data_IF_445306054775
#
_entry.id   IF_445306054775
#
_cell.length_a   1.000
_cell.length_b   1.000
_cell.length_c   1.000
_cell.angle_alpha   90.00
_cell.angle_beta   90.00
_cell.angle_gamma   90.00
#
_symmetry.space_group_name_H-M   'P 1'
#
loop_
_entity.id
_entity.type
_entity.pdbx_description
1 polymer ?
#
# COMPACT_ATOMS: atom_id res chain seq x y z
N UNK A 1 7.04 -18.12 1.16
CA UNK A 1 6.17 -16.98 0.84
C UNK A 1 6.17 -16.52 2.27
N UNK A 2 5.61 -14.99 2.17
CA UNK A 2 5.81 -14.28 3.43
C UNK A 2 4.46 -13.26 3.41
N UNK A 3 3.55 -13.58 4.51
CA UNK A 3 2.45 -12.38 4.73
C UNK A 3 2.98 -11.26 5.35
N UNK A 4 2.56 -10.15 5.28
CA UNK A 4 2.78 -8.90 6.07
C UNK A 4 1.85 -8.31 6.10
N UNK A 5 1.05 -7.40 7.03
CA UNK A 5 0.05 -7.08 7.59
C UNK A 5 0.26 -6.17 8.39
N UNK A 6 -0.12 -4.60 8.35
CA UNK A 6 -0.24 -3.08 8.97
C UNK A 6 -1.76 -2.90 9.08
N UNK A 7 -1.47 -1.98 10.18
CA UNK A 7 -2.81 -1.05 10.39
C UNK A 7 -2.28 0.29 11.02
N UNK A 8 -2.92 1.07 10.61
CA UNK A 8 -2.37 2.55 10.62
C UNK A 8 -4.00 3.13 11.18
N UNK A 9 -3.81 4.33 12.49
CA UNK A 9 -4.97 5.12 12.98
C UNK A 9 -4.76 6.40 12.86
N UNK A 10 -5.80 6.95 12.52
CA UNK A 10 -5.53 8.40 11.92
C UNK A 10 -6.39 9.15 13.23
N UNK A 11 -5.89 9.84 13.91
CA UNK A 11 -6.89 10.43 14.89
C UNK A 11 -6.71 11.92 14.54
N UNK A 12 -7.68 12.46 15.04
CA UNK A 12 -7.74 13.92 14.56
C UNK A 12 -8.55 14.61 16.23
N UNK A 13 -7.96 15.20 16.54
CA UNK A 13 -8.77 15.48 18.19
C UNK A 13 -9.67 16.69 17.74
N UNK A 14 -10.43 16.67 19.08
CA UNK A 14 -11.12 18.21 18.96
C UNK A 14 -10.49 19.62 18.54
N UNK A 15 -11.18 20.11 17.99
CA UNK A 15 -10.74 21.44 17.37
C UNK A 15 -11.74 22.62 17.56
N UNK A 16 -11.72 23.79 17.10
CA UNK A 16 -12.47 25.08 17.21
C UNK A 16 -12.75 24.81 15.94
N UNK A 17 -14.17 25.22 15.36
CA UNK A 17 -14.20 25.11 13.76
C UNK A 17 -13.76 26.67 13.18
N UNK A 18 -13.57 26.66 12.10
CA UNK A 18 -13.20 28.07 11.62
C UNK A 18 -13.83 28.85 11.07
N UNK A 19 -15.06 29.59 11.95
CA UNK A 19 -16.07 30.05 12.36
C UNK A 19 -15.38 31.79 11.99
N UNK A 20 -14.91 31.82 10.80
CA UNK A 20 -14.65 33.38 10.66
C UNK A 20 -16.14 33.97 10.33
N UNK A 21 -16.81 33.61 9.71
CA UNK A 21 -17.55 33.60 8.34
C UNK A 21 -19.10 33.61 9.40
N UNK A 22 -19.30 33.10 10.66
CA UNK A 22 -20.27 32.81 11.44
C UNK A 22 -20.34 34.03 12.79
N UNK A 23 -18.71 34.04 13.06
CA UNK A 23 -18.84 34.12 14.46
C UNK A 23 -18.18 36.11 14.38
N UNK A 24 -17.97 36.31 13.59
CA UNK A 24 -17.09 38.17 12.62
C UNK A 24 -15.53 37.78 12.89
N UNK A 25 -14.56 36.29 13.20
CA UNK A 25 -13.77 36.44 14.42
C UNK A 25 -12.67 37.65 13.24
N UNK A 26 -11.54 38.07 13.69
CA UNK A 26 -10.68 38.63 13.30
C UNK A 26 -10.19 37.79 12.50
N UNK A 27 -9.89 36.64 13.19
CA UNK A 27 -8.78 35.48 12.78
C UNK A 27 -8.79 34.22 12.34
N UNK A 28 -8.56 33.20 11.83
CA UNK A 28 -9.11 31.32 11.68
C UNK A 28 -8.47 30.97 13.61
N UNK A 29 -9.38 29.96 13.87
CA UNK A 29 -9.22 29.11 14.32
C UNK A 29 -8.89 30.13 16.20
N UNK A 30 -9.70 31.09 16.08
CA UNK A 30 -10.25 31.83 18.01
C UNK A 30 -10.88 30.70 18.58
N UNK A 31 -10.57 31.57 19.98
CA UNK A 31 -11.72 30.51 20.96
C UNK A 31 -13.09 30.85 21.01
N UNK A 32 -13.51 29.87 21.25
CA UNK A 32 -15.31 29.57 21.55
C UNK A 32 -15.54 31.17 22.35
N UNK A 33 -14.24 31.50 23.22
CA UNK A 33 -14.92 32.75 24.28
C UNK A 33 -15.01 33.85 23.52
N UNK A 34 -14.24 34.21 21.87
CA UNK A 34 -14.12 35.10 21.11
C UNK A 34 -12.81 35.51 21.31
N UNK A 35 -12.20 35.37 21.87
CA UNK A 35 -10.63 35.51 22.43
C UNK A 35 -10.88 37.53 23.05
N UNK A 36 -9.51 37.54 23.78
CA UNK A 36 -9.61 39.10 24.48
C UNK A 36 -9.42 40.66 24.24
N UNK A 37 -10.13 41.16 24.66
CA UNK A 37 -10.27 42.73 24.19
C UNK A 37 -11.15 43.00 23.09
N UNK A 38 -10.93 43.94 22.55
CA UNK A 38 -11.08 44.94 21.15
C UNK A 38 -10.91 43.82 19.77
N UNK A 39 -10.11 42.79 19.74
CA UNK A 39 -9.75 41.74 18.93
C UNK A 39 -11.21 40.54 19.35
N UNK A 40 -11.98 40.59 20.25
CA UNK A 40 -12.80 39.61 20.19
C UNK A 40 -13.77 39.26 19.29
N UNK A 41 -14.21 38.00 18.79
CA UNK A 41 -15.05 38.30 18.00
C UNK A 41 -16.66 38.76 18.40
N UNK A 42 -17.24 39.16 17.68
CA UNK A 42 -18.52 39.97 17.70
C UNK A 42 -19.94 38.54 17.57
N UNK A 43 -19.53 37.75 17.45
CA UNK A 43 -21.12 36.54 17.56
C UNK A 43 -20.09 35.28 17.93
N UNK A 44 -19.33 35.52 19.16
CA UNK A 44 -18.85 34.19 20.21
C UNK A 44 -19.57 32.93 20.16
N UNK A 45 -20.37 32.94 20.51
CA UNK A 45 -21.85 32.08 21.04
C UNK A 45 -22.56 31.23 19.65
N UNK A 46 -21.71 31.85 18.66
CA UNK A 46 -21.85 30.84 16.91
C UNK A 46 -21.13 30.02 16.73
N UNK A 47 -19.58 30.36 17.53
CA UNK A 47 -18.53 29.11 17.42
C UNK A 47 -19.06 27.86 17.96
N UNK A 48 -18.11 26.67 16.75
CA UNK A 48 -18.85 25.05 17.43
C UNK A 48 -17.11 24.69 17.38
N UNK A 49 -17.71 23.65 18.24
CA UNK A 49 -16.93 22.43 18.37
C UNK A 49 -16.87 21.42 17.33
N UNK A 50 -15.65 21.09 16.38
CA UNK A 50 -15.46 19.80 15.78
C UNK A 50 -15.17 18.72 16.30
N UNK A 51 -16.43 17.42 16.46
CA UNK A 51 -16.05 16.69 16.75
C UNK A 51 -14.81 15.43 16.63
N UNK A 52 -14.02 14.88 17.47
CA UNK A 52 -12.94 14.30 16.74
C UNK A 52 -13.36 13.29 16.30
N UNK A 53 -11.87 13.03 15.22
CA UNK A 53 -12.70 11.68 14.36
C UNK A 53 -11.54 10.82 13.68
N UNK A 54 -11.88 9.57 13.83
CA UNK A 54 -10.90 8.25 13.67
C UNK A 54 -11.16 7.44 12.66
N UNK A 55 -10.28 7.14 11.85
CA UNK A 55 -9.77 6.40 10.75
C UNK A 55 -9.10 5.08 10.96
N UNK A 56 -9.39 3.80 10.73
CA UNK A 56 -8.30 2.80 10.50
C UNK A 56 -7.90 2.02 9.01
N UNK A 57 -7.25 2.25 8.69
CA UNK A 57 -6.25 1.64 7.68
C UNK A 57 -5.63 0.73 7.68
N UNK A 58 -6.10 -0.18 7.02
CA UNK A 58 -5.36 -1.83 6.66
C UNK A 58 -4.68 -1.72 5.15
N UNK A 59 -2.75 -2.34 5.89
CA UNK A 59 -2.47 -3.07 4.42
C UNK A 59 -1.77 -4.74 4.90
N UNK A 60 -2.17 -4.58 3.46
CA UNK A 60 -1.63 -6.41 3.47
C UNK A 60 -0.43 -6.18 1.65
N UNK A 61 0.92 -7.13 2.41
CA UNK A 61 1.64 -7.35 1.52
C UNK A 61 2.09 -8.90 1.62
N UNK A 62 2.48 -9.10 0.27
CA UNK A 62 2.57 -10.88 -0.24
C UNK A 62 3.53 -11.06 -1.03
N UNK A 63 4.61 -11.64 -0.37
CA UNK A 63 5.62 -11.91 -1.27
C UNK A 63 5.66 -13.20 -1.78
N UNK A 64 5.68 -13.68 -3.10
CA UNK A 64 5.50 -14.65 -3.72
C UNK A 64 7.41 -15.15 -3.60
N UNK A 65 7.40 -16.49 -2.78
CA UNK A 65 9.03 -17.24 -2.97
C UNK A 65 8.53 -18.28 -3.39
N UNK A 66 8.60 -18.59 -4.62
CA UNK A 66 8.42 -19.49 -5.45
C UNK A 66 9.81 -20.58 -5.46
N UNK A 67 9.44 -21.97 -5.15
CA UNK A 67 11.02 -22.52 -4.95
C UNK A 67 11.38 -23.10 -6.42
N UNK A 68 12.84 -23.11 -6.70
CA UNK A 68 13.50 -23.18 -7.74
C UNK A 68 13.00 -24.41 -8.79
N UNK A 69 12.80 -24.14 -9.76
CA UNK A 69 12.81 -25.57 -10.94
C UNK A 69 13.53 -25.99 -10.72
N UNK A 70 12.56 -27.65 -10.34
CA UNK A 70 13.54 -28.58 -10.51
C UNK A 70 14.02 -29.25 -12.16
N UNK A 71 15.33 -29.57 -11.67
CA UNK A 71 15.81 -30.21 -12.79
C UNK A 71 15.41 -30.88 -12.99
N UNK A 72 14.67 -31.20 -14.61
CA UNK A 72 14.17 -32.18 -15.38
C UNK A 72 15.08 -32.87 -16.50
N UNK A 73 15.67 -33.88 -15.88
CA UNK A 73 16.09 -34.34 -17.75
C UNK A 73 15.89 -34.81 -18.46
N UNK A 74 16.56 -34.32 -19.10
CA UNK A 74 15.50 -34.25 -20.65
C UNK A 74 15.41 -35.61 -21.42
N UNK A 75 14.07 -36.01 -21.58
CA UNK A 75 13.75 -37.46 -22.10
C UNK A 75 13.69 -37.32 -23.96
N UNK A 76 14.96 -37.56 -24.61
CA UNK A 76 14.67 -37.55 -25.77
C UNK A 76 15.59 -36.98 -26.93
N UNK A 77 16.90 -36.64 -26.29
CA UNK A 77 18.06 -36.87 -26.93
C UNK A 77 18.75 -38.16 -27.71
N UNK A 78 18.31 -39.49 -28.17
CA UNK A 78 18.63 -40.21 -29.04
C UNK A 78 17.39 -40.14 -30.04
N UNK A 79 17.32 -39.44 -30.98
CA UNK A 79 16.86 -39.53 -32.58
C UNK A 79 17.81 -39.77 -33.64
N UNK A 80 18.57 -40.22 -33.77
CA UNK A 80 19.88 -40.87 -34.94
C UNK A 80 20.68 -40.24 -35.05
N UNK A 81 21.62 -41.17 -34.95
CA UNK A 81 23.17 -41.12 -35.71
C UNK A 81 24.06 -42.36 -35.42
N UNK A 82 23.04 -43.53 -35.04
CA UNK A 82 23.87 -44.76 -35.02
C UNK A 82 24.37 -45.37 -36.36
N UNK A 83 25.73 -44.33 -36.63
CA UNK A 83 26.59 -44.64 -37.49
C UNK A 83 28.05 -44.87 -37.15
N UNK A 84 28.06 -46.39 -37.09
CA UNK A 84 29.50 -46.75 -36.23
C UNK A 84 30.70 -46.10 -36.90
N UNK A 85 31.21 -45.28 -35.71
CA UNK A 85 32.95 -44.90 -36.32
C UNK A 85 33.95 -45.77 -35.05
N UNK A 86 34.36 -46.68 -35.75
CA UNK A 86 35.21 -47.57 -34.51
C UNK A 86 36.47 -46.73 -34.49
N UNK A 87 36.53 -46.52 -33.17
CA UNK A 87 37.99 -45.99 -32.49
C UNK A 87 38.67 -47.62 -31.99
N UNK A 88 39.67 -47.64 -32.34
CA UNK A 88 40.54 -48.22 -31.41
C UNK A 88 41.04 -47.70 -30.34
N UNK A 89 41.16 -48.11 -29.61
CA UNK A 89 41.80 -48.14 -28.08
C UNK A 89 41.00 -47.63 -26.75
N UNK A 90 40.14 -48.39 -26.33
CA UNK A 90 39.73 -49.31 -24.95
C UNK A 90 39.77 -48.16 -23.71
N UNK A 91 39.54 -46.65 -23.69
CA UNK A 91 39.12 -46.13 -22.75
C UNK A 91 38.60 -44.99 -23.08
N UNK A 92 37.18 -44.75 -23.13
CA UNK A 92 35.62 -44.13 -22.82
C UNK A 92 35.88 -43.32 -21.85
N UNK A 93 36.54 -42.27 -21.78
CA UNK A 93 35.99 -41.39 -20.98
C UNK A 93 34.52 -40.92 -21.24
N UNK A 94 33.57 -40.88 -20.52
CA UNK A 94 32.23 -40.96 -21.16
C UNK A 94 32.08 -39.55 -20.16
N UNK A 95 32.32 -38.25 -20.30
CA UNK A 95 32.07 -37.21 -20.18
C UNK A 95 30.48 -37.00 -21.09
N UNK A 96 29.88 -37.04 -20.10
CA UNK A 96 28.47 -36.73 -20.61
C UNK A 96 28.59 -35.57 -20.15
N UNK A 97 28.32 -34.49 -20.64
CA UNK A 97 27.65 -33.29 -19.95
C UNK A 97 26.24 -33.11 -19.76
N UNK A 98 25.61 -33.65 -18.60
CA UNK A 98 24.34 -33.81 -17.96
C UNK A 98 23.85 -32.24 -18.61
N UNK A 99 23.44 -31.96 -19.78
CA UNK A 99 22.60 -30.53 -19.88
C UNK A 99 21.22 -30.93 -19.11
N UNK A 100 21.76 -30.14 -17.73
CA UNK A 100 20.86 -29.81 -16.96
C UNK A 100 20.14 -28.58 -17.18
N UNK A 101 18.73 -29.02 -18.41
CA UNK A 101 18.15 -28.03 -18.68
C UNK A 101 17.54 -27.06 -17.30
N UNK A 102 17.94 -26.07 -16.88
CA UNK A 102 17.07 -25.39 -15.67
C UNK A 102 15.96 -25.47 -16.48
N UNK A 103 14.61 -25.57 -16.09
CA UNK A 103 13.09 -25.43 -16.91
C UNK A 103 12.61 -24.24 -15.80
N UNK A 104 12.72 -22.92 -16.13
CA UNK A 104 12.74 -21.58 -16.19
C UNK A 104 11.65 -21.60 -16.24
N UNK A 105 10.59 -21.25 -14.53
CA UNK A 105 9.23 -21.33 -14.40
C UNK A 105 8.85 -20.49 -15.44
N UNK A 106 7.95 -21.42 -16.45
CA UNK A 106 7.17 -20.84 -17.42
C UNK A 106 5.56 -20.34 -17.30
N UNK A 107 5.28 -18.68 -17.81
CA UNK A 107 4.21 -18.52 -17.50
C UNK A 107 4.14 -17.41 -16.06
N UNK A 108 2.96 -17.49 -15.31
CA UNK A 108 2.46 -16.17 -14.28
C UNK A 108 3.93 -16.53 -12.92
N UNK A 109 3.75 -17.75 -13.19
CA UNK A 109 5.03 -17.95 -11.91
C UNK A 109 6.56 -17.28 -11.97
N UNK A 110 6.75 -17.57 -13.39
CA UNK A 110 8.43 -16.53 -13.22
C UNK A 110 8.25 -15.24 -12.79
N UNK A 111 6.89 -14.92 -13.39
CA UNK A 111 6.16 -13.14 -13.32
C UNK A 111 5.83 -12.98 -12.30
N UNK A 112 5.65 -13.58 -11.02
CA UNK A 112 5.66 -13.18 -9.66
C UNK A 112 6.64 -13.69 -8.93
N UNK A 113 7.85 -15.04 -9.21
CA UNK A 113 8.86 -14.44 -7.87
C UNK A 113 9.60 -13.90 -7.40
N UNK A 114 9.52 -13.52 -6.30
CA UNK A 114 10.58 -12.40 -5.48
C UNK A 114 9.47 -11.17 -6.14
N UNK A 115 8.19 -11.42 -6.13
CA UNK A 115 7.35 -10.11 -6.34
C UNK A 115 6.61 -10.28 -5.09
N UNK A 116 6.70 -9.09 -4.28
CA UNK A 116 5.48 -8.03 -3.35
C UNK A 116 4.02 -7.99 -4.14
N UNK A 117 3.14 -8.35 -3.72
CA UNK A 117 2.06 -7.71 -4.30
C UNK A 117 1.27 -6.57 -2.81
N UNK A 118 0.97 -5.58 -2.59
CA UNK A 118 0.71 -4.77 -1.73
C UNK A 118 -0.58 -4.13 -2.05
N UNK A 119 -2.01 -4.68 -1.25
CA UNK A 119 -3.08 -3.93 -0.89
C UNK A 119 -3.27 -3.37 0.52
N UNK A 120 -3.94 -1.84 -0.15
CA UNK A 120 -4.12 -1.13 1.12
C UNK A 120 -5.72 -0.84 0.72
N UNK A 121 -6.24 -0.36 1.92
CA UNK A 121 -7.56 -0.49 2.29
C UNK A 121 -7.57 0.89 3.37
N UNK A 122 -8.19 2.35 3.26
CA UNK A 122 -8.08 3.29 3.68
C UNK A 122 -9.59 3.44 4.41
N UNK A 123 -9.76 4.08 5.68
CA UNK A 123 -11.16 4.51 6.48
C UNK A 123 -11.90 2.92 6.33
N UNK A 124 -11.58 1.84 7.18
CA UNK A 124 -12.07 0.19 6.85
C UNK A 124 -13.49 0.61 7.40
N UNK A 125 -13.93 1.53 8.65
CA UNK A 125 -14.88 1.88 8.74
C UNK A 125 -16.53 2.49 8.12
N UNK A 126 -15.32 3.15 7.04
CA UNK A 126 -16.04 3.84 5.87
C UNK A 126 -16.98 5.55 6.75
N UNK A 127 -15.96 5.75 8.01
CA UNK A 127 -16.49 6.99 8.68
C UNK A 127 -15.96 8.18 8.02
N UNK A 128 -17.28 9.24 8.00
CA UNK A 128 -17.25 10.33 7.56
C UNK A 128 -16.52 11.57 8.52
N UNK A 129 -15.96 12.31 7.55
CA UNK A 129 -15.24 13.46 8.41
C UNK A 129 -16.13 14.08 9.50
N UNK A 130 -16.14 14.93 10.29
CA UNK A 130 -16.47 15.86 10.91
C UNK A 130 -16.80 16.86 10.56
N UNK A 131 -17.89 17.57 10.72
CA UNK A 131 -18.62 18.32 10.05
C UNK A 131 -17.99 19.95 10.45
N UNK A 132 -17.69 20.84 9.38
CA UNK A 132 -16.79 22.17 9.50
C UNK A 132 -17.57 23.15 8.71
N UNK A 133 -18.41 24.34 9.41
CA UNK A 133 -19.13 25.06 8.57
C UNK A 133 -18.27 26.30 7.98
N UNK A 134 -17.21 26.46 8.34
CA UNK A 134 -16.10 27.45 7.40
C UNK A 134 -16.06 26.44 6.10
N UNK A 135 -16.06 25.46 5.91
CA UNK A 135 -15.55 24.86 4.99
C UNK A 135 -17.31 24.66 3.63
N UNK A 136 -17.81 25.43 2.94
CA UNK A 136 -18.27 25.38 2.06
C UNK A 136 -18.48 24.41 0.86
N UNK A 137 -17.30 24.19 0.28
CA UNK A 137 -17.20 22.96 -0.58
C UNK A 137 -17.71 21.64 -0.48
N UNK A 138 -16.88 21.07 0.77
CA UNK A 138 -17.27 19.87 0.90
C UNK A 138 -17.74 19.24 2.34
N UNK A 139 -18.05 20.20 3.47
CA UNK A 139 -18.45 20.65 4.61
C UNK A 139 -18.02 20.41 5.88
N UNK A 140 -16.47 19.69 5.21
CA UNK A 140 -15.54 19.34 6.58
C UNK A 140 -14.11 19.88 6.35
N UNK A 141 -12.96 20.01 6.85
CA UNK A 141 -11.67 20.09 6.86
C UNK A 141 -10.80 19.48 6.00
N UNK A 142 -10.55 19.71 4.79
CA UNK A 142 -10.06 18.96 3.69
C UNK A 142 -8.44 18.77 4.14
N UNK A 143 -7.67 19.34 4.49
CA UNK A 143 -6.74 19.58 5.00
C UNK A 143 -6.49 18.36 6.16
N UNK A 144 -7.13 18.15 7.48
CA UNK A 144 -7.17 17.56 8.36
C UNK A 144 -7.82 15.77 7.98
N UNK A 145 -8.66 15.27 6.97
CA UNK A 145 -9.38 14.49 6.13
C UNK A 145 -8.63 14.03 4.83
N UNK A 146 -7.59 14.37 4.34
CA UNK A 146 -6.98 14.68 3.16
C UNK A 146 -6.69 12.35 3.58
N UNK A 147 -6.94 11.99 2.22
CA UNK A 147 -6.22 10.86 2.12
C UNK A 147 -5.04 10.63 1.13
N UNK A 148 -4.36 11.55 1.09
CA UNK A 148 -3.41 11.82 0.15
C UNK A 148 -1.95 11.14 0.93
N UNK A 149 -1.32 10.62 0.65
CA UNK A 149 0.10 9.50 0.82
C UNK A 149 -0.48 8.73 2.05
N UNK A 150 -1.28 8.48 1.78
CA UNK A 150 -2.08 7.05 2.78
C UNK A 150 -1.95 6.05 1.49
N UNK A 151 -0.63 5.40 1.84
CA UNK A 151 -0.24 4.12 0.90
C UNK A 151 0.04 4.62 -0.27
#
# INVERSE_FOLDING_TARGET
QGLDVGAVVHYTGQYEDDNVSLTGSPKVNMPRTGGPGDNAAPYPFRARKVAAWTTLDLIASYTFNLPPPATAEVPGFAKGAGKNVKMSDGKEKSVIPVSTAEYNPCGWRAWLNNTTITLGMQNVFDEDPSFVAGSFENGYDESLATIKGRF
#
